data_IF_575585591950
#
_entry.id   IF_575585591950
#
_cell.length_a   1.000
_cell.length_b   1.000
_cell.length_c   1.000
_cell.angle_alpha   90.00
_cell.angle_beta   90.00
_cell.angle_gamma   90.00
#
_symmetry.space_group_name_H-M   'P 1'
#
loop_
_entity.id
_entity.type
_entity.pdbx_description
1 polymer ?
#
# COMPACT_ATOMS: atom_id res chain seq x y z
N UNK A 1 -42.91 -30.43 27.36
CA UNK A 1 -42.93 -28.76 27.31
C UNK A 1 -41.57 -28.63 27.16
N UNK A 2 -40.40 -28.90 25.87
CA UNK A 2 -39.31 -28.19 25.61
C UNK A 2 -39.03 -28.55 24.10
N UNK A 3 -39.62 -27.30 23.33
CA UNK A 3 -39.24 -27.21 21.97
C UNK A 3 -39.20 -25.93 21.29
N UNK A 4 -38.88 -25.16 22.35
CA UNK A 4 -39.30 -23.87 21.85
C UNK A 4 -38.13 -22.62 22.19
N UNK A 5 -37.13 -23.19 22.57
CA UNK A 5 -35.66 -22.79 22.51
C UNK A 5 -35.05 -22.21 21.87
N UNK A 6 -34.98 -23.46 20.82
CA UNK A 6 -33.90 -23.89 19.59
C UNK A 6 -33.93 -22.80 18.15
N UNK A 7 -35.21 -22.71 18.15
CA UNK A 7 -35.95 -21.93 16.56
C UNK A 7 -35.47 -20.23 16.97
N UNK A 8 -34.91 -19.70 17.93
CA UNK A 8 -34.73 -18.43 18.39
C UNK A 8 -32.87 -18.03 18.00
N UNK A 9 -32.28 -19.08 18.50
CA UNK A 9 -30.80 -18.83 18.69
C UNK A 9 -30.78 -19.33 16.81
N UNK A 10 -31.31 -19.70 15.77
CA UNK A 10 -31.40 -20.12 14.90
C UNK A 10 -31.54 -19.03 14.11
N UNK A 11 -32.13 -18.21 14.15
CA UNK A 11 -32.98 -16.64 13.39
C UNK A 11 -31.50 -15.70 13.94
N UNK A 12 -31.25 -15.38 14.93
CA UNK A 12 -30.58 -14.29 15.26
C UNK A 12 -28.66 -14.78 14.82
N UNK A 13 -28.78 -16.09 14.52
CA UNK A 13 -27.30 -15.98 13.56
C UNK A 13 -27.51 -16.18 12.45
N UNK A 14 -28.58 -16.43 11.67
CA UNK A 14 -28.99 -16.15 10.20
C UNK A 14 -29.01 -14.79 10.19
N UNK A 15 -29.71 -13.57 11.15
CA UNK A 15 -29.21 -12.51 10.69
C UNK A 15 -28.70 -11.62 10.74
N UNK A 16 -27.50 -12.24 11.79
CA UNK A 16 -25.99 -11.02 11.95
C UNK A 16 -25.21 -11.42 10.55
N UNK A 17 -25.45 -12.61 10.05
CA UNK A 17 -24.57 -13.09 8.73
C UNK A 17 -24.99 -12.24 7.33
N UNK A 18 -26.41 -11.93 7.46
CA UNK A 18 -26.77 -11.49 6.54
C UNK A 18 -26.34 -9.42 6.58
N UNK A 19 -26.36 -8.47 7.55
CA UNK A 19 -26.12 -7.85 7.48
C UNK A 19 -24.10 -7.51 7.40
N UNK A 20 -23.38 -8.37 7.78
CA UNK A 20 -22.35 -8.05 7.46
C UNK A 20 -21.89 -8.18 6.67
N UNK A 21 -22.69 -9.07 5.12
CA UNK A 21 -22.28 -9.13 3.80
C UNK A 21 -22.85 -7.98 2.96
N UNK A 22 -24.20 -7.25 3.15
CA UNK A 22 -24.96 -6.31 2.93
C UNK A 22 -23.90 -4.91 3.32
N UNK A 23 -22.74 -4.74 4.29
CA UNK A 23 -22.16 -3.91 4.70
C UNK A 23 -20.74 -4.11 3.81
N UNK A 24 -20.42 -5.10 3.95
CA UNK A 24 -18.90 -5.18 2.85
C UNK A 24 -19.45 -4.63 1.35
N UNK A 25 -20.59 -4.99 1.22
CA UNK A 25 -21.08 -5.07 -0.35
C UNK A 25 -20.87 -3.60 -0.28
N UNK A 26 -21.71 -2.85 0.74
CA UNK A 26 -22.20 -1.56 0.16
C UNK A 26 -20.92 -0.66 0.47
N UNK A 27 -19.85 -0.76 1.15
CA UNK A 27 -18.77 -0.04 1.52
C UNK A 27 -17.91 -0.42 0.03
N UNK A 28 -17.49 -1.55 -0.57
CA UNK A 28 -17.52 -1.71 -2.07
C UNK A 28 -18.16 -1.28 -2.99
N UNK A 29 -19.35 -0.79 -3.08
CA UNK A 29 -20.01 -0.30 -4.21
C UNK A 29 -19.97 1.41 -3.78
N UNK A 30 -19.36 1.83 -2.87
CA UNK A 30 -19.13 3.37 -2.66
C UNK A 30 -17.47 3.60 -2.97
N UNK A 31 -17.17 3.01 -2.65
CA UNK A 31 -15.34 3.13 -3.16
C UNK A 31 -15.63 2.97 -4.40
N UNK A 32 -15.82 1.78 -5.57
CA UNK A 32 -16.14 2.00 -7.01
C UNK A 32 -16.76 2.99 -7.05
N UNK A 33 -18.18 3.34 -6.87
CA UNK A 33 -18.82 4.81 -7.31
C UNK A 33 -17.79 5.70 -7.56
N UNK A 34 -17.08 6.26 -6.62
CA UNK A 34 -16.15 7.23 -5.76
C UNK A 34 -15.03 7.15 -7.12
N UNK A 35 -14.70 5.94 -7.48
CA UNK A 35 -13.11 5.68 -8.51
C UNK A 35 -14.11 6.36 -9.43
N UNK A 36 -15.34 5.93 -10.32
CA UNK A 36 -15.48 6.36 -11.16
C UNK A 36 -16.03 7.29 -11.59
N UNK A 37 -16.75 8.48 -10.53
CA UNK A 37 -16.55 9.79 -10.39
C UNK A 37 -15.79 10.40 -10.70
N UNK A 38 -14.66 10.38 -10.21
CA UNK A 38 -13.29 11.14 -9.92
C UNK A 38 -12.41 10.80 -11.62
N UNK A 39 -13.11 9.43 -12.38
CA UNK A 39 -12.69 9.43 -13.88
C UNK A 39 -13.19 10.50 -14.31
N UNK A 40 -14.84 10.49 -14.37
CA UNK A 40 -15.75 11.46 -14.99
C UNK A 40 -15.17 13.01 -14.69
N UNK A 41 -14.40 13.24 -13.85
CA UNK A 41 -14.43 14.85 -13.37
C UNK A 41 -13.37 15.43 -13.78
N UNK A 42 -12.30 14.59 -14.23
CA UNK A 42 -10.36 15.04 -14.64
C UNK A 42 -10.73 14.96 -15.79
N UNK A 43 -11.17 15.96 -16.99
CA UNK A 43 -11.16 15.93 -18.26
C UNK A 43 -9.63 16.95 -18.21
N UNK A 44 -8.38 16.64 -19.11
CA UNK A 44 -7.85 17.48 -19.00
C UNK A 44 -7.72 18.59 -19.57
N UNK A 45 -7.33 19.74 -18.86
CA UNK A 45 -7.17 21.09 -20.04
C UNK A 45 -6.11 20.66 -20.34
N UNK A 46 -5.47 20.71 -21.63
CA UNK A 46 -4.48 20.43 -23.02
C UNK A 46 -3.69 21.86 -22.44
N UNK A 47 -2.63 22.09 -21.77
CA UNK A 47 -1.82 23.18 -22.27
C UNK A 47 -0.33 22.22 -21.55
N UNK A 48 0.20 21.36 -22.15
CA UNK A 48 1.53 20.61 -21.85
C UNK A 48 2.66 20.88 -22.65
N UNK A 49 3.88 21.88 -21.98
CA UNK A 49 4.79 22.16 -22.86
C UNK A 49 5.61 20.74 -23.63
N UNK A 50 6.14 20.46 -24.44
CA UNK A 50 6.50 19.65 -25.55
C UNK A 50 7.48 19.12 -24.67
N UNK A 51 8.37 19.97 -23.69
CA UNK A 51 9.25 19.10 -23.01
C UNK A 51 9.10 18.35 -21.88
N UNK A 52 8.00 18.38 -21.26
CA UNK A 52 7.71 16.79 -20.37
C UNK A 52 7.53 15.56 -20.90
N UNK A 53 7.52 15.30 -22.29
CA UNK A 53 7.22 14.54 -23.43
C UNK A 53 7.92 13.37 -23.39
N UNK A 54 9.26 13.79 -23.46
CA UNK A 54 10.34 13.19 -23.35
C UNK A 54 10.56 12.09 -21.88
N UNK A 55 10.34 12.62 -21.13
CA UNK A 55 10.49 11.64 -20.19
C UNK A 55 9.40 10.46 -19.59
N UNK A 56 8.31 10.85 -20.37
CA UNK A 56 7.04 9.95 -20.02
C UNK A 56 6.57 8.42 -20.96
N UNK A 57 7.86 8.27 -22.09
CA UNK A 57 7.13 7.56 -22.93
C UNK A 57 7.48 5.95 -22.39
N UNK A 58 8.36 5.73 -21.58
CA UNK A 58 8.99 4.57 -21.18
C UNK A 58 7.83 4.02 -19.47
N UNK A 59 7.49 4.84 -18.93
CA UNK A 59 6.98 4.58 -17.80
C UNK A 59 5.51 3.94 -17.52
N UNK A 60 5.31 2.97 -16.53
CA UNK A 60 4.06 2.38 -16.25
C UNK A 60 3.41 3.65 -15.72
N UNK A 61 3.02 5.00 -16.11
CA UNK A 61 2.68 6.56 -15.42
C UNK A 61 2.24 5.87 -13.83
N UNK A 62 3.55 5.89 -13.24
CA UNK A 62 4.58 6.09 -11.95
C UNK A 62 4.68 4.72 -11.12
N UNK A 63 4.94 3.65 -12.15
CA UNK A 63 5.09 2.59 -11.10
C UNK A 63 6.47 2.49 -10.97
N UNK A 64 6.92 3.17 -11.97
CA UNK A 64 8.74 3.12 -11.57
C UNK A 64 9.04 3.93 -11.11
N UNK A 65 9.49 3.81 -10.11
CA UNK A 65 10.23 4.52 -8.82
C UNK A 65 11.65 5.40 -8.92
N UNK A 66 12.68 4.80 -10.35
CA UNK A 66 13.50 5.60 -10.14
C UNK A 66 13.20 6.13 -11.83
N UNK A 67 11.87 6.56 -12.32
CA UNK A 67 11.73 7.09 -13.01
C UNK A 67 10.20 7.38 -12.94
N UNK A 68 10.52 8.90 -12.09
CA UNK A 68 9.44 9.45 -11.26
C UNK A 68 8.60 10.19 -12.57
N UNK A 69 7.51 10.95 -12.64
CA UNK A 69 7.28 11.91 -13.36
C UNK A 69 7.41 12.87 -12.52
N UNK A 70 7.11 14.29 -13.36
CA UNK A 70 7.14 15.80 -12.69
C UNK A 70 6.01 15.45 -11.62
N UNK A 71 4.82 15.08 -11.90
CA UNK A 71 3.85 15.34 -10.58
C UNK A 71 3.01 14.03 -10.93
N UNK A 72 2.56 13.10 -10.20
CA UNK A 72 1.63 11.96 -9.86
C UNK A 72 1.08 12.72 -8.86
N UNK A 73 -0.18 12.06 -8.88
CA UNK A 73 -1.23 11.82 -7.94
C UNK A 73 -1.60 10.47 -7.74
N UNK A 74 -2.29 9.63 -6.74
CA UNK A 74 -2.31 8.33 -7.03
C UNK A 74 -3.46 7.95 -5.84
N UNK A 75 -4.07 7.24 -6.08
CA UNK A 75 -5.34 6.79 -5.19
C UNK A 75 -5.40 5.37 -4.83
N UNK A 76 -5.11 4.71 -3.46
CA UNK A 76 -4.69 3.69 -3.74
C UNK A 76 -5.75 3.02 -2.33
N UNK A 77 -6.57 1.76 -3.11
CA UNK A 77 -7.53 1.51 -2.07
C UNK A 77 -6.99 0.45 -1.51
N UNK A 78 -6.88 -0.51 -0.31
CA UNK A 78 -6.22 -1.79 0.37
C UNK A 78 -7.13 -2.19 0.98
N UNK A 79 -7.35 -3.33 1.58
CA UNK A 79 -8.22 -4.64 1.90
C UNK A 79 -7.32 -5.69 2.41
N UNK A 80 -7.00 -5.51 3.92
CA UNK A 80 -6.10 -6.47 4.50
C UNK A 80 -6.50 -6.61 5.79
N UNK A 81 -6.48 -8.19 6.17
CA UNK A 81 -6.65 -8.88 6.94
C UNK A 81 -5.35 -9.51 7.95
N UNK A 82 -5.62 -9.42 8.77
CA UNK A 82 -4.09 -10.19 10.22
C UNK A 82 -4.27 -10.56 11.16
N UNK A 83 -3.95 -11.20 11.74
CA UNK A 83 -4.02 -11.73 13.16
C UNK A 83 -4.10 -10.64 14.37
N UNK A 84 -5.41 -10.40 14.90
CA UNK A 84 -5.69 -9.30 15.89
C UNK A 84 -5.64 -9.33 17.45
N UNK A 85 -5.11 -8.92 18.02
CA UNK A 85 -5.11 -8.89 19.50
C UNK A 85 -6.49 -8.40 20.53
N UNK A 86 -7.07 -9.49 20.21
CA UNK A 86 -8.05 -9.75 21.43
C UNK A 86 -8.96 -11.03 21.44
N UNK A 87 -8.85 -11.57 22.67
CA UNK A 87 -9.56 -13.30 22.75
C UNK A 87 -10.31 -12.74 23.68
N UNK A 88 -11.81 -12.66 22.93
CA UNK A 88 -13.01 -13.36 23.83
C UNK A 88 -12.62 -15.10 23.70
N UNK A 89 -12.28 -15.99 24.85
CA UNK A 89 -12.35 -17.16 25.01
C UNK A 89 -11.09 -17.69 24.36
N UNK A 90 -9.60 -17.19 23.87
CA UNK A 90 -8.23 -17.46 23.86
C UNK A 90 -8.55 -17.47 21.86
N UNK A 91 -9.26 -17.49 21.75
CA UNK A 91 -9.18 -16.94 19.96
C UNK A 91 -8.89 -16.17 18.93
N UNK A 92 -8.03 -16.35 18.65
CA UNK A 92 -7.19 -15.01 17.69
C UNK A 92 -8.29 -14.79 16.43
N UNK A 93 -8.57 -13.65 17.23
CA UNK A 93 -9.65 -13.01 15.61
C UNK A 93 -9.12 -12.16 14.87
N UNK A 94 -9.20 -11.91 13.67
CA UNK A 94 -8.65 -11.19 12.51
C UNK A 94 -9.10 -9.72 12.71
N UNK A 95 -7.90 -8.75 12.15
CA UNK A 95 -8.75 -7.75 12.13
C UNK A 95 -8.71 -7.23 10.99
N UNK A 96 -9.37 -6.75 9.92
CA UNK A 96 -9.61 -5.95 8.85
C UNK A 96 -9.24 -4.71 8.88
N UNK A 97 -8.28 -4.05 7.91
CA UNK A 97 -7.97 -2.81 8.01
C UNK A 97 -8.19 -2.32 6.31
N UNK A 98 -9.03 -1.42 5.71
CA UNK A 98 -9.35 -0.80 4.86
C UNK A 98 -8.98 0.98 4.83
N UNK A 99 -8.40 0.53 3.90
CA UNK A 99 -7.73 1.63 3.49
C UNK A 99 -7.50 2.69 2.68
N UNK A 100 -7.69 3.65 2.40
CA UNK A 100 -7.83 4.64 1.27
C UNK A 100 -6.87 5.84 1.24
N UNK A 101 -5.22 5.46 0.40
CA UNK A 101 -4.48 6.24 0.37
C UNK A 101 -4.65 7.35 -0.10
N UNK A 102 -4.31 8.77 -0.35
CA UNK A 102 -3.84 9.51 -0.86
C UNK A 102 -2.42 9.61 -1.26
N UNK A 103 -1.86 9.69 -2.18
CA UNK A 103 -0.21 10.07 -2.32
C UNK A 103 0.06 10.99 -3.84
N UNK A 104 0.35 11.92 -2.96
CA UNK A 104 1.27 12.89 -4.00
C UNK A 104 2.73 13.16 -4.29
N UNK A 105 3.31 12.74 -5.88
CA UNK A 105 4.56 12.51 -6.15
C UNK A 105 4.78 13.84 -6.69
N UNK A 106 6.38 14.49 -6.61
CA UNK A 106 6.62 15.32 -7.43
C UNK A 106 8.06 14.95 -7.12
N UNK A 107 8.53 15.65 -8.81
CA UNK A 107 10.26 14.83 -9.01
C UNK A 107 10.36 16.09 -10.03
N UNK A 108 11.77 16.72 -9.19
CA UNK A 108 12.39 17.69 -9.45
C UNK A 108 13.82 17.33 -10.25
N UNK A 109 14.42 17.96 -11.29
CA UNK A 109 15.65 17.74 -12.13
C UNK A 109 16.67 18.39 -11.04
N UNK A 110 17.59 17.59 -10.44
CA UNK A 110 18.52 18.60 -9.47
C UNK A 110 20.09 19.06 -10.68
N UNK A 111 20.26 18.37 -11.33
CA UNK A 111 21.17 18.51 -12.12
C UNK A 111 20.75 17.47 -13.46
N UNK A 112 21.52 17.90 -14.68
CA UNK A 112 21.69 16.45 -15.81
C UNK A 112 21.86 14.84 -14.96
N UNK A 113 20.76 13.93 -15.14
CA UNK A 113 21.18 12.80 -14.45
C UNK A 113 20.48 12.37 -13.13
N UNK A 114 20.65 13.80 -12.32
CA UNK A 114 19.96 13.62 -10.63
C UNK A 114 18.80 14.02 -11.26
N UNK A 115 17.70 13.64 -9.52
CA UNK A 115 16.57 13.59 -9.96
C UNK A 115 16.07 13.51 -8.44
N UNK A 116 15.68 14.49 -7.71
CA UNK A 116 15.13 14.81 -6.56
C UNK A 116 13.36 14.11 -6.66
N UNK A 117 13.29 13.16 -6.04
CA UNK A 117 11.77 12.31 -6.09
C UNK A 117 11.21 12.39 -4.62
N UNK A 118 9.92 13.46 -3.94
CA UNK A 118 9.61 14.02 -3.41
C UNK A 118 8.31 13.50 -3.23
N UNK A 119 7.62 12.70 -1.68
CA UNK A 119 6.45 11.79 -1.92
C UNK A 119 5.37 12.28 -0.57
N UNK A 120 4.56 12.11 -0.95
CA UNK A 120 3.93 12.35 0.95
C UNK A 120 2.43 11.32 0.99
N UNK A 121 1.85 10.82 1.58
CA UNK A 121 1.09 9.99 1.56
C UNK A 121 -0.18 10.41 2.65
N UNK A 122 -1.07 10.37 2.85
CA UNK A 122 -2.33 10.36 3.92
C UNK A 122 -3.09 9.37 3.67
N UNK A 123 -3.18 8.23 4.54
CA UNK A 123 -4.04 7.13 4.12
C UNK A 123 -5.24 7.42 5.82
N UNK A 124 -6.35 7.37 4.58
CA UNK A 124 -7.95 7.33 5.61
C UNK A 124 -7.99 6.12 5.62
N UNK A 125 -8.37 5.29 7.20
CA UNK A 125 -8.48 3.66 7.58
C UNK A 125 -9.95 3.86 8.02
N UNK A 126 -10.86 2.81 7.54
CA UNK A 126 -11.17 1.70 8.36
C UNK A 126 -10.92 0.73 9.01
N UNK A 127 -11.05 0.92 10.28
CA UNK A 127 -10.32 -0.97 11.04
C UNK A 127 -11.02 -1.40 12.37
N UNK A 128 -11.60 -2.44 12.37
CA UNK A 128 -12.15 -3.17 13.90
C UNK A 128 -11.32 -4.28 14.64
N UNK A 129 -10.57 -3.00 15.10
CA UNK A 129 -9.31 -3.52 16.42
C UNK A 129 -10.35 -4.31 17.35
N UNK A 130 -10.09 -5.23 18.09
CA UNK A 130 -10.80 -6.12 19.31
C UNK A 130 -10.07 -5.54 20.26
N UNK A 131 -10.12 -4.64 21.31
CA UNK A 131 -9.74 -4.05 22.57
C UNK A 131 -10.62 -4.21 23.51
N UNK A 132 -10.07 -4.05 25.01
CA UNK A 132 -11.04 -3.31 25.86
C UNK A 132 -12.10 -2.10 25.74
N UNK A 133 -11.45 -1.28 24.93
CA UNK A 133 -12.39 -0.14 24.52
C UNK A 133 -13.18 -0.17 23.56
N UNK A 134 -13.17 -1.59 22.35
CA UNK A 134 -13.92 -1.72 21.55
C UNK A 134 -13.61 -3.40 21.24
N UNK A 135 -14.78 -4.18 22.24
CA UNK A 135 -15.01 -5.59 22.62
C UNK A 135 -15.50 -6.08 21.29
N UNK A 136 -16.94 -5.62 21.06
CA UNK A 136 -17.44 -6.14 20.07
C UNK A 136 -16.83 -6.00 18.30
N UNK A 137 -15.78 -5.12 18.18
CA UNK A 137 -14.32 -4.79 16.91
C UNK A 137 -15.59 -4.09 16.21
N UNK A 138 -16.23 -3.35 16.74
CA UNK A 138 -16.28 -2.01 15.59
C UNK A 138 -15.59 -1.39 15.05
N UNK A 139 -16.14 -0.79 13.77
CA UNK A 139 -15.34 -0.03 12.79
C UNK A 139 -14.89 1.00 13.04
N UNK A 140 -13.59 1.77 13.21
CA UNK A 140 -13.28 2.77 13.42
C UNK A 140 -12.70 3.55 12.47
N UNK A 141 -13.00 5.04 12.28
CA UNK A 141 -13.00 5.38 11.15
C UNK A 141 -11.84 6.85 11.54
N UNK A 142 -10.57 6.69 10.52
CA UNK A 142 -10.26 8.44 10.83
C UNK A 142 -8.80 8.55 9.37
N UNK A 143 -7.77 8.92 10.23
CA UNK A 143 -6.57 9.02 9.41
C UNK A 143 -5.70 8.01 10.23
N UNK A 144 -4.73 7.68 9.27
CA UNK A 144 -3.10 6.92 9.81
C UNK A 144 -2.36 7.65 9.93
N UNK A 145 -1.30 7.24 10.00
CA UNK A 145 -0.16 7.66 10.04
C UNK A 145 0.15 8.11 8.48
N UNK A 146 0.44 9.36 8.37
CA UNK A 146 0.69 10.19 7.42
C UNK A 146 2.42 10.15 6.99
N UNK A 147 3.06 10.32 5.88
CA UNK A 147 4.22 9.93 5.55
C UNK A 147 4.95 11.14 4.54
N UNK A 148 6.32 11.55 4.58
CA UNK A 148 6.64 12.24 3.69
C UNK A 148 8.08 11.71 3.47
N UNK A 149 8.32 11.69 2.03
CA UNK A 149 9.81 11.00 1.35
C UNK A 149 10.31 11.52 0.71
N UNK A 150 11.61 11.92 0.74
CA UNK A 150 12.63 12.28 -0.18
C UNK A 150 13.63 11.22 -0.76
N UNK A 151 14.12 11.54 -1.77
CA UNK A 151 15.03 10.32 -2.68
C UNK A 151 15.55 10.81 -3.76
N UNK A 152 17.03 10.46 -3.48
CA UNK A 152 17.70 11.32 -4.49
C UNK A 152 17.93 9.81 -5.69
N UNK A 153 17.92 9.92 -7.16
CA UNK A 153 18.03 9.40 -8.28
C UNK A 153 19.09 9.53 -8.99
N UNK A 154 20.06 8.87 -9.06
CA UNK A 154 20.99 8.97 -10.13
C UNK A 154 21.05 8.06 -11.66
N UNK A 155 20.73 8.57 -12.78
CA UNK A 155 20.46 7.86 -14.00
C UNK A 155 22.17 7.57 -14.21
N UNK A 156 22.24 6.36 -13.89
CA UNK A 156 24.10 6.24 -14.48
C UNK A 156 24.05 6.17 -15.73
N UNK A 157 22.81 5.27 -16.44
CA UNK A 157 22.87 5.49 -17.84
C UNK A 157 21.29 5.54 -18.39
N UNK A 158 20.93 5.32 -19.33
CA UNK A 158 19.46 4.85 -20.01
C UNK A 158 19.23 3.85 -19.14
N UNK A 159 19.69 2.33 -19.25
CA UNK A 159 19.04 1.39 -18.57
C UNK A 159 19.50 1.24 -16.79
N UNK A 160 20.37 1.86 -16.42
CA UNK A 160 20.86 1.96 -15.05
C UNK A 160 20.16 3.08 -14.42
N UNK A 161 19.76 2.86 -13.34
CA UNK A 161 19.59 4.43 -12.25
C UNK A 161 19.60 3.29 -11.02
N UNK A 162 20.11 4.61 -9.74
CA UNK A 162 20.46 3.79 -8.40
C UNK A 162 19.82 5.43 -7.88
N UNK A 163 19.34 5.17 -6.86
CA UNK A 163 18.76 5.75 -5.35
C UNK A 163 19.08 5.36 -3.93
N UNK A 164 19.34 6.49 -3.40
CA UNK A 164 19.11 6.39 -1.94
C UNK A 164 17.88 7.80 -1.44
N UNK A 165 17.37 7.53 0.21
CA UNK A 165 16.28 8.41 0.48
C UNK A 165 16.16 8.18 1.81
N UNK A 166 14.90 8.44 2.49
CA UNK A 166 14.36 8.43 4.11
C UNK A 166 12.72 8.69 3.75
N UNK A 167 12.30 8.18 4.44
CA UNK A 167 10.63 8.70 4.92
C UNK A 167 10.49 8.59 5.97
N UNK A 168 10.25 9.71 6.26
CA UNK A 168 9.60 10.17 7.92
C UNK A 168 7.79 9.74 7.55
N UNK A 169 7.62 8.74 9.12
CA UNK A 169 6.19 8.54 9.08
C UNK A 169 6.39 9.21 10.64
N UNK A 170 4.83 10.29 10.61
CA UNK A 170 4.34 10.75 11.93
C UNK A 170 3.18 10.18 12.38
N UNK A 171 2.76 9.80 13.61
CA UNK A 171 2.20 9.01 14.38
C UNK A 171 0.35 10.22 14.08
N UNK A 172 -0.05 10.41 13.10
CA UNK A 172 -1.15 11.03 13.17
C UNK A 172 -2.40 10.04 13.49
N UNK A 173 -2.35 9.24 13.10
CA UNK A 173 -3.62 7.89 13.55
C UNK A 173 -3.71 7.54 14.86
N UNK A 174 -3.49 8.68 15.73
CA UNK A 174 -3.94 8.23 17.25
C UNK A 174 -3.53 7.11 17.75
N UNK A 175 -4.18 6.63 18.87
CA UNK A 175 -3.99 5.53 20.00
C UNK A 175 -4.40 3.84 19.10
N UNK A 176 -5.49 4.57 18.19
CA UNK A 176 -5.76 3.45 17.68
C UNK A 176 -5.99 2.83 16.07
N UNK A 177 -5.46 3.88 15.25
CA UNK A 177 -5.56 3.60 14.06
C UNK A 177 -3.93 4.37 13.84
N UNK A 178 -3.05 4.95 14.34
CA UNK A 178 -1.90 4.98 13.97
C UNK A 178 -0.84 3.74 14.21
N UNK A 179 0.42 3.64 14.16
CA UNK A 179 1.46 3.57 15.22
C UNK A 179 1.64 3.94 16.64
N UNK A 180 1.44 4.83 16.80
CA UNK A 180 1.77 5.74 18.15
C UNK A 180 3.59 6.18 18.23
N UNK A 181 4.00 5.78 16.89
CA UNK A 181 5.59 6.23 16.94
C UNK A 181 6.14 7.03 15.73
N UNK A 182 6.75 7.86 16.18
CA UNK A 182 7.94 8.17 15.04
C UNK A 182 8.71 7.42 14.37
N UNK A 183 8.75 7.33 12.99
CA UNK A 183 9.69 6.32 12.54
C UNK A 183 10.31 7.18 11.00
N UNK A 184 11.38 6.68 11.37
CA UNK A 184 12.40 6.93 9.90
C UNK A 184 12.35 5.62 9.46
N UNK A 185 12.81 5.70 7.86
CA UNK A 185 12.49 4.61 7.05
C UNK A 185 13.74 4.93 5.97
N UNK A 186 14.94 4.67 5.98
CA UNK A 186 16.19 4.98 4.66
C UNK A 186 15.67 3.92 4.16
N UNK A 187 15.89 4.07 2.58
CA UNK A 187 15.90 4.12 1.48
C UNK A 187 16.57 3.59 0.45
N UNK A 188 17.53 2.66 0.14
CA UNK A 188 18.36 2.16 -1.18
C UNK A 188 17.78 1.21 -1.83
N UNK A 189 18.33 1.06 -3.21
CA UNK A 189 18.08 0.36 -4.15
C UNK A 189 18.21 1.26 -5.69
N UNK A 190 18.23 0.40 -6.77
CA UNK A 190 18.66 0.10 -7.91
C UNK A 190 17.81 -0.05 -9.30
N UNK A 191 17.61 0.22 -10.08
CA UNK A 191 17.26 -0.53 -11.43
C UNK A 191 17.77 -0.30 -12.49
N UNK A 192 17.22 -1.73 -13.70
CA UNK A 192 17.74 -2.00 -14.31
C UNK A 192 16.60 -2.32 -15.90
N UNK A 193 16.63 -1.52 -16.44
CA UNK A 193 15.50 -1.69 -17.92
C UNK A 193 16.42 -3.05 -18.85
N UNK A 194 15.20 -3.83 -18.99
CA UNK A 194 14.84 -4.96 -19.33
C UNK A 194 14.86 -4.91 -20.93
N UNK A 195 15.01 -4.61 -21.93
CA UNK A 195 14.31 -3.66 -22.67
C UNK A 195 14.26 -4.86 -23.85
N UNK A 196 15.11 -6.35 -23.65
CA UNK A 196 15.44 -7.10 -24.71
C UNK A 196 13.91 -7.82 -23.74
N UNK A 197 12.94 -7.28 -23.27
CA UNK A 197 11.90 -8.60 -23.15
C UNK A 197 10.96 -7.40 -23.69
N UNK A 198 10.49 -6.18 -23.12
CA UNK A 198 9.68 -5.00 -23.70
C UNK A 198 10.47 -3.60 -22.96
N UNK A 199 10.13 -2.85 -23.90
CA UNK A 199 10.94 -1.50 -23.66
C UNK A 199 9.98 -0.73 -22.06
N UNK A 200 9.00 -1.14 -21.43
CA UNK A 200 8.32 -0.71 -19.93
C UNK A 200 8.96 -2.01 -19.33
N UNK A 201 9.89 -2.97 -19.65
CA UNK A 201 10.62 -4.28 -18.53
C UNK A 201 11.55 -3.43 -18.09
N UNK A 202 11.77 -3.91 -16.74
CA UNK A 202 12.08 -3.66 -15.79
C UNK A 202 12.67 -4.07 -14.49
N UNK A 203 13.90 -4.28 -13.75
CA UNK A 203 13.96 -5.21 -12.57
C UNK A 203 14.43 -4.07 -11.23
N UNK A 204 13.71 -3.95 -10.01
CA UNK A 204 14.31 -2.61 -8.91
C UNK A 204 13.82 -3.19 -8.12
N UNK A 205 15.03 -3.88 -7.42
CA UNK A 205 15.72 -4.10 -6.28
C UNK A 205 15.53 -3.30 -5.28
N UNK A 206 14.69 -2.54 -3.94
CA UNK A 206 14.61 -1.47 -3.10
C UNK A 206 14.91 -2.13 -1.79
N UNK A 207 15.86 -1.54 -0.98
CA UNK A 207 16.08 -2.36 0.92
C UNK A 207 15.02 -0.88 1.62
N UNK A 208 14.54 -1.44 2.39
CA UNK A 208 14.42 -0.10 3.61
C UNK A 208 14.29 -0.68 4.69
N UNK A 209 14.99 0.22 5.96
CA UNK A 209 14.69 -0.27 7.21
C UNK A 209 13.92 0.85 8.02
N UNK A 210 12.69 0.22 8.67
CA UNK A 210 11.64 0.81 8.95
C UNK A 210 12.03 0.75 10.49
N UNK A 211 12.25 2.33 11.38
CA UNK A 211 12.83 1.86 12.57
C UNK A 211 11.56 3.25 13.21
N UNK A 212 11.41 2.98 14.54
CA UNK A 212 11.21 3.99 15.57
C UNK A 212 12.01 4.69 16.49
N UNK A 213 11.90 5.89 16.09
CA UNK A 213 12.67 6.82 17.54
C UNK A 213 12.00 7.82 18.53
N UNK A 214 10.90 7.90 18.27
CA UNK A 214 10.54 8.91 19.31
C UNK A 214 8.52 8.05 19.47
N UNK A 215 7.94 9.04 20.20
CA UNK A 215 6.53 8.46 20.35
C UNK A 215 6.13 8.18 21.95
N UNK A 216 4.77 7.52 22.02
CA UNK A 216 4.41 7.03 22.81
C UNK A 216 4.91 5.69 23.09
N UNK A 217 5.65 5.87 24.63
CA UNK A 217 6.54 4.60 25.44
C UNK A 217 5.88 3.47 25.60
N UNK A 218 4.19 3.49 25.71
CA UNK A 218 3.60 2.07 25.65
C UNK A 218 3.04 1.46 24.66
N UNK A 219 3.42 1.81 23.29
CA UNK A 219 3.46 1.51 22.08
C UNK A 219 4.51 0.29 21.98
N UNK A 220 4.01 -0.71 21.12
CA UNK A 220 6.12 -1.23 20.48
C UNK A 220 6.80 -0.45 19.36
N UNK A 221 8.05 -1.02 19.91
CA UNK A 221 9.11 -0.57 18.97
C UNK A 221 9.18 -1.17 17.72
N UNK A 222 9.15 -0.41 16.45
CA UNK A 222 9.24 -0.59 15.29
C UNK A 222 10.29 -0.83 14.97
N UNK A 223 10.92 -2.05 14.09
CA UNK A 223 12.36 -2.10 13.20
C UNK A 223 12.20 -3.36 12.55
N UNK A 224 12.24 -2.75 11.42
CA UNK A 224 11.54 -3.87 10.29
C UNK A 224 12.74 -3.47 8.82
N UNK A 225 13.64 -4.50 8.66
CA UNK A 225 14.16 -4.78 7.44
C UNK A 225 13.14 -5.51 6.16
N UNK A 226 12.81 -4.18 5.22
CA UNK A 226 12.01 -4.61 4.37
C UNK A 226 12.66 -4.73 2.77
N UNK A 227 12.61 -5.69 1.95
CA UNK A 227 12.86 -5.87 0.80
C UNK A 227 11.58 -6.19 -0.53
N UNK A 228 11.35 -5.24 -1.36
CA UNK A 228 11.10 -5.65 -2.94
C UNK A 228 11.94 -5.89 -4.25
N UNK A 229 12.01 -7.02 -4.10
CA UNK A 229 12.69 -7.18 -5.58
C UNK A 229 12.08 -7.58 -6.60
N UNK A 230 11.42 -5.80 -7.14
CA UNK A 230 10.30 -5.59 -7.87
C UNK A 230 10.91 -5.99 -9.58
N UNK A 231 10.22 -7.11 -10.02
CA UNK A 231 10.16 -7.03 -11.68
C UNK A 231 8.85 -6.89 -12.42
N UNK A 232 9.34 -5.98 -13.27
CA UNK A 232 8.10 -5.73 -13.98
C UNK A 232 8.20 -6.23 -15.63
N UNK A 233 7.32 -6.80 -16.18
CA UNK A 233 7.20 -6.62 -17.21
C UNK A 233 6.01 -6.32 -18.35
N UNK A 234 6.46 -5.42 -18.94
CA UNK A 234 5.41 -5.11 -20.11
C UNK A 234 5.00 -5.57 -21.21
N UNK A 235 3.42 -5.71 -20.96
CA UNK A 235 2.78 -6.39 -21.69
C UNK A 235 2.00 -5.65 -23.29
N UNK A 236 1.54 -6.49 -24.03
CA UNK A 236 0.77 -5.61 -25.59
C UNK A 236 -0.13 -4.54 -24.42
N UNK A 237 -0.58 -3.97 -25.71
CA UNK A 237 -1.76 -3.05 -25.25
C UNK A 237 -1.87 -2.04 -23.92
N UNK A 238 -0.31 -1.67 -23.73
CA UNK A 238 -0.17 -1.36 -22.42
C UNK A 238 -0.63 -2.06 -21.22
N UNK A 239 -0.32 -2.89 -21.07
CA UNK A 239 -0.94 -4.28 -19.96
C UNK A 239 0.91 -4.13 -19.73
N UNK A 240 0.80 -4.21 -17.83
CA UNK A 240 2.37 -4.78 -17.27
C UNK A 240 1.53 -5.31 -16.30
N UNK A 241 2.57 -6.59 -15.64
CA UNK A 241 2.70 -7.25 -14.51
C UNK A 241 3.71 -6.70 -13.58
N UNK A 242 3.16 -6.65 -12.42
CA UNK A 242 4.68 -6.63 -11.78
C UNK A 242 4.33 -7.57 -10.51
N UNK A 243 6.09 -8.69 -10.17
CA UNK A 243 6.35 -9.16 -8.82
C UNK A 243 6.42 -8.48 -7.78
N UNK A 244 6.24 -8.70 -6.72
CA UNK A 244 6.64 -7.75 -5.56
C UNK A 244 6.97 -6.28 -5.93
N UNK A 245 5.82 -5.88 -6.15
CA UNK A 245 5.91 -3.97 -6.34
C UNK A 245 5.49 -3.27 -5.26
N UNK A 246 5.86 -4.17 -3.86
CA UNK A 246 5.49 -3.30 -2.86
C UNK A 246 6.36 -4.15 -1.70
N UNK A 247 7.30 -3.26 -0.80
CA UNK A 247 8.41 -3.60 0.34
C UNK A 247 7.85 -5.12 1.09
N UNK A 248 7.22 -5.75 0.86
CA UNK A 248 6.05 -6.55 1.55
C UNK A 248 6.89 -8.19 2.05
N UNK A 249 8.04 -8.05 1.61
CA UNK A 249 9.47 -9.15 2.33
C UNK A 249 9.81 -7.95 3.61
N UNK A 250 9.07 -8.99 5.30
CA UNK A 250 9.96 -8.26 5.90
C UNK A 250 10.84 -9.44 7.19
N UNK A 251 11.11 -8.27 7.75
CA UNK A 251 12.16 -9.34 8.96
C UNK A 251 11.96 -7.97 10.11
N UNK A 252 11.56 -9.09 11.21
CA UNK A 252 10.87 -8.01 12.24
C UNK A 252 12.01 -7.83 12.98
N UNK A 253 12.63 -7.06 13.26
CA UNK A 253 14.11 -7.05 13.99
C UNK A 253 13.51 -6.21 15.38
N UNK A 254 12.31 -5.57 15.64
CA UNK A 254 11.40 -5.09 16.79
C UNK A 254 10.91 -5.97 17.53
N UNK A 255 10.10 -5.03 18.55
CA UNK A 255 8.80 -5.95 19.49
C UNK A 255 8.12 -6.72 18.55
N UNK A 256 8.36 -7.89 19.19
CA UNK A 256 7.17 -9.01 18.46
C UNK A 256 5.46 -8.20 18.64
N UNK A 257 5.08 -9.07 17.60
CA UNK A 257 3.63 -8.51 17.04
C UNK A 257 2.69 -9.63 17.71
N UNK A 258 1.43 -9.59 17.78
CA UNK A 258 0.44 -10.55 17.47
C UNK A 258 0.10 -11.61 17.10
N UNK A 259 0.44 -13.07 17.34
CA UNK A 259 0.37 -14.23 16.41
C UNK A 259 2.21 -14.43 15.52
N UNK A 260 2.92 -13.67 16.23
CA UNK A 260 4.41 -14.28 15.53
C UNK A 260 4.77 -15.27 16.24
N UNK A 261 5.76 -15.72 15.44
CA UNK A 261 6.30 -17.06 15.53
C UNK A 261 7.94 -17.30 15.77
N UNK A 262 8.08 -16.62 14.35
CA UNK A 262 9.34 -16.05 13.89
C UNK A 262 9.51 -14.87 13.30
N UNK A 263 10.55 -13.99 12.37
CA UNK A 263 10.48 -13.33 12.30
C UNK A 263 10.37 -12.78 10.88
N UNK A 264 10.06 -13.85 10.14
CA UNK A 264 10.25 -13.51 8.56
C UNK A 264 8.67 -13.61 8.20
N UNK A 265 8.54 -12.24 7.05
CA UNK A 265 7.46 -12.28 6.47
C UNK A 265 7.58 -12.70 4.95
N UNK A 266 7.63 -13.65 3.71
CA UNK A 266 7.66 -13.67 2.62
C UNK A 266 6.13 -13.45 1.80
N UNK A 267 5.53 -12.99 1.28
CA UNK A 267 4.42 -12.86 0.92
C UNK A 267 4.83 -13.58 -0.89
N UNK A 268 3.75 -14.11 -1.61
CA UNK A 268 3.51 -13.67 -2.68
C UNK A 268 2.94 -12.37 -3.09
N UNK A 269 3.09 -12.04 -4.06
CA UNK A 269 2.79 -10.66 -3.88
C UNK A 269 3.07 -10.29 -5.63
N UNK A 270 1.59 -10.13 -6.28
CA UNK A 270 1.65 -9.81 -7.88
C UNK A 270 0.76 -8.55 -8.28
N UNK A 271 0.84 -7.73 -9.12
CA UNK A 271 0.07 -6.67 -9.57
C UNK A 271 -0.23 -7.07 -11.13
N UNK A 272 -1.35 -6.61 -11.21
CA UNK A 272 -1.90 -6.57 -13.08
C UNK A 272 -2.05 -4.91 -13.45
N UNK A 273 -2.07 -4.13 -14.12
CA UNK A 273 -2.19 -3.22 -14.44
C UNK A 273 -2.36 -2.90 -15.56
N UNK A 274 -2.95 -1.50 -16.37
CA UNK A 274 -2.86 -1.07 -17.42
C UNK A 274 -3.04 0.59 -17.35
N UNK A 275 -2.01 0.94 -18.32
CA UNK A 275 -2.45 2.95 -18.83
C UNK A 275 -3.61 2.79 -19.83
N UNK A 276 -4.72 3.39 -19.26
CA UNK A 276 -5.71 3.61 -19.70
C UNK A 276 -5.73 4.66 -20.71
N UNK A 277 -5.01 5.72 -20.34
CA UNK A 277 -4.95 6.92 -20.96
C UNK A 277 -3.33 6.99 -21.38
N UNK A 278 -2.48 8.03 -21.67
CA UNK A 278 -1.33 8.71 -21.85
C UNK A 278 -0.93 8.90 -19.91
N UNK A 279 -1.52 9.27 -19.57
CA UNK A 279 -1.70 10.17 -18.48
C UNK A 279 -2.11 9.29 -17.29
N UNK A 280 -2.88 8.47 -17.41
CA UNK A 280 -3.34 7.47 -16.23
C UNK A 280 -3.63 6.20 -16.45
N UNK A 281 -3.18 5.90 -15.20
CA UNK A 281 -2.94 4.12 -15.54
C UNK A 281 -3.92 3.19 -14.00
N UNK A 282 -4.40 2.12 -14.25
CA UNK A 282 -4.90 1.84 -13.29
C UNK A 282 -4.41 -0.15 -12.80
N UNK A 283 -4.24 -0.20 -11.73
CA UNK A 283 -4.05 -1.74 -11.24
C UNK A 283 -4.37 -2.52 -9.95
N UNK A 284 -4.44 -3.10 -10.19
CA UNK A 284 -4.93 -4.75 -9.31
C UNK A 284 -3.84 -5.26 -8.77
N UNK A 285 -3.44 -5.50 -7.28
CA UNK A 285 -2.19 -6.38 -6.65
C UNK A 285 -3.19 -7.29 -5.71
N UNK A 286 -2.07 -8.29 -5.94
CA UNK A 286 -3.19 -9.41 -4.33
C UNK A 286 -1.91 -9.62 -3.97
N UNK A 287 -1.55 -9.84 -2.62
CA UNK A 287 -0.47 -10.04 -1.57
C UNK A 287 -1.26 -11.27 -0.78
N UNK A 288 -0.20 -12.37 -1.12
CA UNK A 288 -0.91 -14.05 0.28
C UNK A 288 0.42 -14.39 0.68
N UNK A 289 0.41 -14.74 1.66
CA UNK A 289 1.68 -15.18 2.62
C UNK A 289 1.84 -16.13 2.65
N UNK A 290 3.45 -16.75 2.16
CA UNK A 290 4.10 -18.46 1.92
C UNK A 290 4.36 -18.29 3.11
N UNK A 291 5.31 -17.54 3.82
CA UNK A 291 5.76 -17.83 5.17
C UNK A 291 5.16 -15.78 5.69
N UNK A 292 4.75 -16.72 7.35
CA UNK A 292 3.96 -15.76 8.10
C UNK A 292 4.50 -15.50 9.56
N UNK A 293 5.66 -16.26 9.70
CA UNK A 293 6.12 -15.81 11.24
C UNK A 293 5.97 -14.96 11.94
N UNK A 294 6.18 -13.59 11.22
CA UNK A 294 5.71 -12.37 11.19
C UNK A 294 4.43 -11.72 10.72
N UNK A 295 3.60 -11.87 10.97
CA UNK A 295 2.22 -11.80 10.73
C UNK A 295 1.79 -10.45 10.42
N UNK A 296 2.19 -9.94 8.62
CA UNK A 296 1.99 -8.44 8.44
C UNK A 296 0.59 -8.47 7.85
N UNK A 297 -0.03 -9.83 7.07
CA UNK A 297 -1.40 -10.10 6.95
C UNK A 297 -1.76 -11.33 6.23
N UNK A 298 -2.98 -11.78 6.50
CA UNK A 298 -3.47 -12.85 5.80
C UNK A 298 -3.43 -12.96 4.55
N UNK A 299 -3.95 -11.78 4.12
CA UNK A 299 -4.77 -11.50 3.02
C UNK A 299 -4.43 -9.71 2.44
N UNK A 300 -3.67 -9.48 1.32
CA UNK A 300 -4.00 -7.87 0.96
C UNK A 300 -4.62 -8.15 -0.24
N UNK A 301 -5.13 -6.91 -0.78
CA UNK A 301 -5.59 -6.23 -1.85
C UNK A 301 -5.97 -5.03 -1.67
N UNK A 302 -5.14 -4.56 -2.99
CA UNK A 302 -5.14 -3.29 -3.55
C UNK A 302 -5.88 -2.69 -4.96
N UNK A 303 -6.64 -1.93 -5.01
CA UNK A 303 -6.86 -1.14 -6.44
C UNK A 303 -5.71 -0.04 -6.24
N UNK A 304 -5.39 0.81 -7.61
CA UNK A 304 -4.79 1.82 -7.57
C UNK A 304 -4.92 2.27 -8.93
N UNK A 305 -5.07 3.63 -8.79
CA UNK A 305 -5.60 5.17 -9.71
C UNK A 305 -4.21 6.05 -9.86
N UNK A 306 -3.14 5.98 -11.11
CA UNK A 306 -1.89 7.12 -10.97
C UNK A 306 -2.47 7.86 -11.83
N UNK A 307 -2.51 9.40 -11.78
CA UNK A 307 -2.74 10.30 -12.67
C UNK A 307 -1.22 11.42 -12.74
N UNK A 308 -1.09 11.49 -13.81
CA UNK A 308 0.16 12.03 -13.93
C UNK A 308 -0.26 13.51 -14.80
N UNK A 309 0.37 14.61 -14.18
CA UNK A 309 0.26 15.92 -14.96
C UNK A 309 1.33 16.76 -15.01
#
# INVERSE_FOLDING_TARGET
>A
MSSGRCNVLMKARISAGWEERDAAVMVGRALFGVCLLVVMILRPTIAASQEAQSRDQSANAGEDFFKPPSNLFQMMTYYKTAPGSGSTKGSITNVTTETLNLRYDHALDLAPMWILALRSDLPLLAKNPISSGNPDGDYLHGVGDADVQAAVIHNLSQRWAVGFGARLIAPTGGDTLGSGKWQIMPIIGARYALWELNSSSYIEPIIRYDVSFAGDPTKKNISNLQFAPTFNLGLPDRWFISFYPSADIRINLGDPITGQTGRLFLPFDVRIGRRVSDNAALSFELGVPIIKDYPVYNLKTQVRLNVTY
#
